data_IF_659575209769
#
_entry.id   IF_659575209769
#
_cell.length_a   1.000
_cell.length_b   1.000
_cell.length_c   1.000
_cell.angle_alpha   90.00
_cell.angle_beta   90.00
_cell.angle_gamma   90.00
#
_symmetry.space_group_name_H-M   'P 1'
#
loop_
_entity.id
_entity.type
_entity.pdbx_description
1 polymer ?
#
# COMPACT_ATOMS: atom_id res chain seq x y z
N UNK A 1 -6.58 -14.07 -18.67
CA UNK A 1 -5.78 -13.11 -17.52
C UNK A 1 -4.43 -14.51 -17.03
N UNK A 2 -2.86 -13.27 -16.40
CA UNK A 2 -2.14 -14.51 -15.99
C UNK A 2 -2.75 -14.69 -14.41
N UNK A 3 -2.44 -15.76 -13.56
CA UNK A 3 -2.89 -15.63 -12.33
C UNK A 3 -2.19 -15.01 -11.52
N UNK A 4 -3.29 -13.92 -11.03
CA UNK A 4 -2.90 -12.66 -9.56
C UNK A 4 -2.43 -13.80 -8.16
N UNK A 5 -1.35 -13.45 -7.88
CA UNK A 5 -0.06 -14.05 -6.81
C UNK A 5 -0.79 -13.20 -5.57
N UNK A 6 -1.37 -13.02 -4.38
CA UNK A 6 -1.00 -12.41 -3.32
C UNK A 6 -0.84 -12.93 -2.24
N UNK A 7 0.51 -11.92 -1.83
CA UNK A 7 1.50 -12.42 -1.12
C UNK A 7 1.19 -11.17 0.34
N UNK A 8 1.80 -12.17 1.59
CA UNK A 8 1.36 -11.00 2.74
C UNK A 8 2.90 -10.63 2.89
N UNK A 9 3.44 -9.61 2.33
CA UNK A 9 4.91 -8.32 2.64
C UNK A 9 5.01 -8.85 4.14
N UNK A 10 6.05 -8.31 4.22
CA UNK A 10 7.51 -8.95 4.90
C UNK A 10 7.96 -7.80 4.86
N UNK A 11 9.21 -7.56 6.21
CA UNK A 11 10.45 -6.83 5.47
C UNK A 11 11.43 -7.02 4.61
N UNK A 12 11.45 -8.05 4.17
CA UNK A 12 11.92 -7.84 2.78
C UNK A 12 11.53 -7.79 1.31
N UNK A 13 9.97 -7.67 1.68
CA UNK A 13 9.05 -6.81 0.67
C UNK A 13 9.42 -5.52 0.95
N UNK A 14 10.31 -4.31 1.62
CA UNK A 14 10.25 -2.98 2.08
C UNK A 14 10.44 -2.12 0.67
N UNK A 15 11.56 -2.65 -0.15
CA UNK A 15 11.69 -2.01 -1.45
C UNK A 15 10.55 -1.63 -2.36
N UNK A 16 9.86 -3.23 -2.66
CA UNK A 16 8.58 -3.42 -3.30
C UNK A 16 7.69 -2.53 -3.12
N UNK A 17 7.09 -2.87 -1.83
CA UNK A 17 5.91 -1.63 -1.08
C UNK A 17 6.64 -0.29 -0.87
N UNK A 18 7.41 -0.27 -1.24
CA UNK A 18 7.65 1.52 -1.11
C UNK A 18 7.70 2.14 -2.73
N UNK A 19 8.28 1.49 -3.66
CA UNK A 19 8.41 1.41 -5.09
C UNK A 19 6.95 1.90 -5.40
N UNK A 20 6.15 0.45 -5.06
CA UNK A 20 4.53 0.33 -5.78
C UNK A 20 3.58 1.53 -5.21
N UNK A 21 4.10 1.96 -4.09
CA UNK A 21 3.29 2.32 -2.68
C UNK A 21 3.47 3.89 -3.60
N UNK A 22 4.46 4.48 -3.71
CA UNK A 22 4.62 5.97 -4.31
C UNK A 22 4.64 5.83 -5.86
N UNK A 23 4.38 4.96 -6.76
CA UNK A 23 3.85 4.79 -7.94
C UNK A 23 2.49 4.95 -8.12
N UNK A 24 1.60 4.02 -7.46
CA UNK A 24 0.80 4.12 -7.23
C UNK A 24 -0.65 5.22 -6.77
N UNK A 25 0.32 5.90 -5.81
CA UNK A 25 -0.16 7.30 -5.23
C UNK A 25 0.01 8.47 -6.24
N UNK A 26 1.35 8.67 -6.75
CA UNK A 26 1.73 9.22 -7.94
C UNK A 26 0.68 9.20 -8.98
N UNK A 27 0.38 7.69 -9.49
CA UNK A 27 -0.51 8.06 -10.70
C UNK A 27 -2.15 8.30 -10.53
N UNK A 28 -2.57 8.16 -8.90
CA UNK A 28 -3.90 8.71 -8.11
C UNK A 28 -3.75 9.99 -8.34
N UNK A 29 -2.92 11.00 -7.74
CA UNK A 29 -3.48 11.99 -6.94
C UNK A 29 -2.28 13.27 -7.81
N UNK A 30 -1.88 12.94 -8.63
CA UNK A 30 -0.65 13.90 -9.20
C UNK A 30 -1.58 14.78 -10.23
N UNK A 31 -2.38 14.96 -10.61
CA UNK A 31 -3.48 15.70 -11.78
C UNK A 31 -4.28 16.41 -10.73
N UNK A 32 -4.85 16.12 -9.54
CA UNK A 32 -5.48 16.84 -8.56
C UNK A 32 -4.25 17.60 -7.59
N UNK A 33 -2.78 17.37 -7.65
CA UNK A 33 -2.04 18.07 -6.66
C UNK A 33 -1.42 18.63 -7.01
N UNK A 34 -0.42 19.52 -6.11
CA UNK A 34 0.51 20.31 -6.74
C UNK A 34 1.92 18.98 -6.29
N UNK A 35 3.10 19.34 -6.78
CA UNK A 35 3.78 18.16 -7.09
C UNK A 35 4.61 18.76 -5.47
N UNK A 36 4.67 19.53 -4.91
CA UNK A 36 4.97 20.08 -3.49
C UNK A 36 4.39 18.46 -2.30
N UNK A 37 2.89 19.20 -2.66
CA UNK A 37 2.11 18.63 -1.63
C UNK A 37 2.12 16.77 -1.72
N UNK A 38 2.26 15.72 -3.33
CA UNK A 38 3.05 15.13 -3.47
C UNK A 38 4.25 14.39 -2.77
N UNK A 39 4.79 15.39 -2.82
CA UNK A 39 6.01 14.83 -2.58
C UNK A 39 6.57 14.72 -1.18
N UNK A 40 5.90 15.69 -0.34
CA UNK A 40 5.53 15.79 1.10
C UNK A 40 4.92 14.55 1.61
N UNK A 41 3.83 13.98 1.02
CA UNK A 41 3.44 13.15 1.59
C UNK A 41 3.76 11.38 1.18
N UNK A 42 4.46 11.49 0.27
CA UNK A 42 5.81 10.70 -0.44
C UNK A 42 6.82 10.36 0.86
N UNK A 43 7.20 11.67 1.38
CA UNK A 43 8.54 11.62 2.22
C UNK A 43 8.04 11.50 3.36
N UNK A 44 6.74 11.91 4.12
CA UNK A 44 6.16 11.03 5.46
C UNK A 44 5.77 9.95 5.42
N UNK A 45 4.77 9.87 4.33
CA UNK A 45 4.18 8.56 4.39
C UNK A 45 4.53 7.16 3.83
N UNK A 46 5.38 7.35 2.74
CA UNK A 46 6.10 6.13 2.14
C UNK A 46 7.65 5.95 2.75
N UNK A 47 8.46 7.01 3.13
CA UNK A 47 9.77 6.91 3.97
C UNK A 47 10.68 5.28 4.39
N UNK A 48 11.22 4.85 4.56
CA UNK A 48 12.05 3.91 4.88
C UNK A 48 11.24 3.48 6.49
N UNK A 49 11.34 4.34 7.13
CA UNK A 49 11.06 4.65 8.73
C UNK A 49 10.01 4.35 8.82
N UNK A 50 8.70 4.79 8.26
CA UNK A 50 7.21 4.76 8.49
C UNK A 50 6.82 3.29 8.40
N UNK A 51 7.61 2.97 6.69
CA UNK A 51 6.83 1.48 6.28
C UNK A 51 7.80 0.77 7.01
N UNK A 52 8.97 0.72 7.57
CA UNK A 52 9.46 -0.70 8.39
C UNK A 52 8.91 -0.50 10.06
N UNK A 53 8.22 0.81 10.32
CA UNK A 53 6.95 0.69 11.67
C UNK A 53 6.00 -0.27 11.51
N UNK A 54 4.98 -0.01 9.51
CA UNK A 54 3.94 -0.21 9.54
C UNK A 54 4.04 -1.66 9.54
N UNK A 55 4.97 -2.07 8.63
CA UNK A 55 5.24 -3.78 8.32
C UNK A 55 6.11 -4.70 9.77
N UNK A 56 6.45 -4.07 10.57
CA UNK A 56 6.60 -4.21 11.92
C UNK A 56 5.79 -4.09 12.71
N UNK A 57 4.40 -4.07 12.44
CA UNK A 57 3.72 -3.53 13.33
C UNK A 57 2.31 -4.93 13.64
N UNK A 58 2.62 -5.72 14.69
CA UNK A 58 1.52 -6.98 14.41
C UNK A 58 -0.14 -6.85 13.92
N UNK A 59 -0.75 -5.40 14.21
CA UNK A 59 -2.05 -5.00 14.10
C UNK A 59 -1.74 -4.15 12.54
N UNK A 60 -0.95 -4.44 12.05
CA UNK A 60 -1.14 -3.89 10.68
C UNK A 60 -0.52 -5.10 9.68
N UNK A 61 -1.45 -5.20 8.53
CA UNK A 61 -0.83 -5.91 6.93
C UNK A 61 -0.92 -5.36 6.04
N UNK A 62 0.17 -5.47 5.41
CA UNK A 62 0.41 -5.52 4.06
C UNK A 62 0.44 -6.78 3.01
N UNK A 63 -0.30 -6.84 1.94
CA UNK A 63 -0.31 -7.75 0.85
C UNK A 63 -0.07 -7.28 -0.53
N UNK A 64 0.50 -7.72 -1.19
CA UNK A 64 1.42 -7.28 -2.33
C UNK A 64 0.79 -8.44 -3.68
N UNK A 65 0.29 -7.99 -4.27
CA UNK A 65 -0.12 -8.64 -5.68
C UNK A 65 0.66 -8.54 -7.00
N UNK A 66 0.48 -9.63 -7.63
CA UNK A 66 1.60 -10.23 -8.70
C UNK A 66 1.24 -10.46 -9.63
N UNK A 67 1.70 -9.97 -10.80
CA UNK A 67 0.94 -10.59 -12.04
C UNK A 67 2.48 -10.94 -13.23
N UNK A 68 2.83 -12.15 -13.35
CA UNK A 68 4.16 -12.91 -13.73
C UNK A 68 5.12 -12.11 -12.99
N UNK A 69 5.21 -12.67 -11.71
CA UNK A 69 6.71 -11.66 -10.63
C UNK A 69 6.56 -10.40 -10.48
N UNK A 70 6.00 -9.75 -11.44
CA UNK A 70 5.66 -8.07 -11.47
C UNK A 70 4.81 -7.61 -9.68
N UNK A 71 5.05 -6.72 -9.14
CA UNK A 71 4.17 -6.20 -7.98
C UNK A 71 3.24 -4.88 -9.26
N UNK A 72 1.74 -5.70 -8.52
CA UNK A 72 1.03 -4.49 -9.69
C UNK A 72 -0.19 -3.59 -8.68
N UNK A 73 -0.28 -4.30 -7.67
CA UNK A 73 -0.87 -3.32 -6.73
C UNK A 73 -0.86 -3.77 -5.03
N UNK A 74 -1.21 -3.40 -4.04
CA UNK A 74 -0.75 -3.66 -2.59
C UNK A 74 -2.24 -3.30 -2.29
N UNK A 75 -2.40 -3.95 -0.87
CA UNK A 75 -3.59 -3.73 0.07
C UNK A 75 -2.82 -3.82 1.63
N UNK A 76 -2.86 -2.51 2.17
CA UNK A 76 -2.74 -2.31 3.70
C UNK A 76 -4.51 -2.47 4.64
N UNK A 77 -4.23 -3.38 5.56
CA UNK A 77 -5.30 -3.42 6.65
C UNK A 77 -5.04 -3.23 7.76
N UNK A 78 -5.28 -2.45 8.69
CA UNK A 78 -5.24 -2.33 9.93
C UNK A 78 -6.54 -3.03 11.15
N UNK A 79 -5.72 -3.45 12.51
CA UNK A 79 -6.65 -4.23 13.56
C UNK A 79 -6.22 -3.21 14.54
N UNK A 80 -7.40 -3.18 15.81
CA UNK A 80 -7.18 -3.18 17.27
C UNK A 80 -6.51 -1.32 16.92
N UNK A 81 -5.50 -1.02 17.78
CA UNK A 81 -4.77 0.33 17.83
C UNK A 81 -3.57 0.48 16.90
N UNK A 82 -3.40 -0.26 15.25
CA UNK A 82 -2.77 0.31 14.53
C UNK A 82 -4.26 0.98 13.20
N UNK A 83 -5.97 1.27 13.74
CA UNK A 83 -6.72 1.73 12.57
C UNK A 83 -6.48 3.51 12.92
N UNK A 84 -6.75 3.90 11.81
CA UNK A 84 -6.55 4.99 11.50
C UNK A 84 -7.48 6.09 12.51
N UNK A 85 -8.78 5.59 13.05
CA UNK A 85 -10.06 6.06 13.85
C UNK A 85 -10.14 4.95 14.57
N UNK A 86 -10.60 5.30 15.55
CA UNK A 86 -10.98 4.70 16.65
C UNK A 86 -12.21 3.75 16.08
N UNK A 87 -12.13 2.53 16.04
CA UNK A 87 -13.33 1.33 16.19
C UNK A 87 -13.19 0.38 16.71
N UNK A 88 -14.54 -0.45 16.84
CA UNK A 88 -14.51 -1.61 17.53
C UNK A 88 -13.30 -2.83 17.14
N UNK A 89 -12.65 -2.92 18.21
CA UNK A 89 -11.75 -3.94 18.71
C UNK A 89 -11.53 -5.06 17.58
N UNK A 90 -12.86 -5.66 17.14
CA UNK A 90 -13.16 -6.64 16.20
C UNK A 90 -13.13 -5.99 14.69
N UNK A 91 -12.80 -4.69 14.95
CA UNK A 91 -13.16 -4.30 13.11
C UNK A 91 -11.84 -4.62 12.61
N UNK A 92 -12.14 -4.51 11.01
CA UNK A 92 -10.72 -4.11 10.07
C UNK A 92 -11.12 -3.52 9.31
N UNK A 93 -10.29 -2.36 9.51
CA UNK A 93 -9.97 -1.22 8.56
C UNK A 93 -9.44 -1.86 6.90
N UNK A 94 -10.05 -1.28 5.79
CA UNK A 94 -8.93 -1.38 4.80
C UNK A 94 -8.51 0.32 4.43
N UNK A 95 -7.37 0.33 4.96
CA UNK A 95 -6.34 1.67 4.93
C UNK A 95 -5.70 2.19 3.53
N UNK A 96 -5.29 0.95 3.04
CA UNK A 96 -4.95 1.76 1.45
C UNK A 96 -5.27 0.17 0.52
N UNK A 97 -5.91 0.68 -0.41
CA UNK A 97 -5.79 -0.53 -1.65
C UNK A 97 -5.48 0.05 -2.99
N UNK A 98 -4.62 -0.13 -3.97
CA UNK A 98 -3.95 1.06 -4.47
C UNK A 98 -3.40 -0.72 -5.90
N UNK A 99 -3.54 -0.32 -7.41
CA UNK A 99 -3.53 -1.18 -8.11
C UNK A 99 -3.10 -0.08 -9.52
N UNK A 100 -1.90 -0.79 -9.90
CA UNK A 100 -1.11 0.45 -10.91
C UNK A 100 -2.32 0.83 -12.04
N UNK A 101 -2.13 1.96 -12.75
CA UNK A 101 -3.20 2.57 -13.47
C UNK A 101 -3.46 1.37 -15.07
N UNK A 102 -2.29 1.05 -15.52
CA UNK A 102 -2.60 -0.17 -16.69
C UNK A 102 -3.28 -1.14 -16.29
N UNK A 103 -3.42 -1.56 -14.86
CA UNK A 103 -4.08 -2.93 -14.58
C UNK A 103 -5.51 -2.55 -14.20
N UNK A 104 -6.19 -1.54 -14.51
CA UNK A 104 -7.66 -1.35 -14.21
C UNK A 104 -8.38 -1.51 -14.93
N UNK A 105 -9.61 -2.02 -14.20
CA UNK A 105 -10.89 -2.62 -14.86
C UNK A 105 -10.45 -4.32 -15.36
N UNK A 106 -8.92 -4.86 -14.79
CA UNK A 106 -8.70 -6.46 -14.78
C UNK A 106 -9.13 -7.19 -13.87
N UNK A 107 -9.74 -6.68 -12.63
CA UNK A 107 -10.18 -7.52 -11.42
C UNK A 107 -9.03 -8.00 -11.20
N UNK A 108 -8.27 -7.34 -10.64
CA UNK A 108 -6.78 -7.22 -9.89
C UNK A 108 -7.26 -7.51 -8.08
#
# INVERSE_FOLDING_TARGET
MNPIEIQKATLNDLEILQKISIQTFTETFAAVNTPDNITNYINDSFNTKQLTTELSNRNSMFYLAYSNAVAVGYLKINFGDAQTETHDQNALEVHRIYVLQTFHGKNI
#
